data_IF_177543964292
#
_entry.id   IF_177543964292
#
_cell.length_a   1.000
_cell.length_b   1.000
_cell.length_c   1.000
_cell.angle_alpha   90.00
_cell.angle_beta   90.00
_cell.angle_gamma   90.00
#
_symmetry.space_group_name_H-M   'P 1'
#
loop_
_entity.id
_entity.type
_entity.pdbx_description
1 polymer ?
#
# COMPACT_ATOMS: atom_id res chain seq x y z
N UNK A 1 -0.73 -11.97 -8.41
CA UNK A 1 -0.26 -10.58 -7.95
C UNK A 1 -1.12 -9.63 -8.51
N UNK A 2 -1.67 -9.36 -9.55
CA UNK A 2 -2.43 -8.34 -10.10
C UNK A 2 -3.52 -8.91 -10.19
N UNK A 3 -3.92 -10.21 -10.13
CA UNK A 3 -5.30 -10.53 -10.19
C UNK A 3 -5.75 -9.86 -8.80
N UNK A 4 -5.27 -10.88 -7.56
CA UNK A 4 -5.45 -10.69 -6.29
C UNK A 4 -5.90 -9.09 -6.05
N UNK A 5 -4.75 -8.35 -6.81
CA UNK A 5 -5.22 -6.63 -6.25
C UNK A 5 -6.50 -6.00 -7.00
N UNK A 6 -6.70 -6.90 -7.98
CA UNK A 6 -7.98 -6.15 -8.98
C UNK A 6 -9.54 -6.90 -8.14
N UNK A 7 -8.99 -8.69 -7.67
CA UNK A 7 -9.91 -8.66 -6.86
C UNK A 7 -10.26 -7.81 -5.35
N UNK A 8 -9.30 -7.64 -4.77
CA UNK A 8 -9.47 -6.52 -3.40
C UNK A 8 -10.07 -5.41 -4.32
N UNK A 9 -10.10 -4.82 -5.03
CA UNK A 9 -10.26 -2.90 -5.69
C UNK A 9 -11.78 -3.52 -6.03
N UNK A 10 -12.28 -4.68 -6.59
CA UNK A 10 -13.63 -5.12 -7.19
C UNK A 10 -14.49 -5.23 -5.89
N UNK A 11 -13.70 -6.36 -4.57
CA UNK A 11 -14.75 -6.45 -3.56
C UNK A 11 -14.78 -4.64 -2.60
N UNK A 12 -13.93 -4.74 -2.66
CA UNK A 12 -14.09 -3.13 -1.82
C UNK A 12 -14.82 -2.00 -2.87
N UNK A 13 -15.03 -2.02 -3.65
CA UNK A 13 -16.08 -0.78 -4.51
C UNK A 13 -17.70 -1.97 -4.53
N UNK A 14 -17.57 -3.31 -3.97
CA UNK A 14 -18.95 -4.21 -3.91
C UNK A 14 -19.55 -3.25 -2.42
N UNK A 15 -18.42 -3.58 -1.21
CA UNK A 15 -18.77 -3.19 0.11
C UNK A 15 -19.50 -1.95 -0.15
N UNK A 16 -18.34 -1.08 -0.63
CA UNK A 16 -18.86 0.21 -0.65
C UNK A 16 -20.38 0.70 -0.76
N UNK A 17 -20.65 0.21 -2.23
CA UNK A 17 -21.80 0.10 -2.48
C UNK A 17 -23.27 -0.30 -1.61
N UNK A 18 -22.75 -1.42 -0.77
CA UNK A 18 -23.72 -2.03 0.08
C UNK A 18 -23.89 -1.28 1.19
N UNK A 19 -23.09 -0.32 1.43
CA UNK A 19 -22.83 0.45 2.62
C UNK A 19 -23.36 1.86 2.23
N UNK A 20 -23.60 1.99 1.29
CA UNK A 20 -23.61 3.70 0.41
C UNK A 20 -24.70 4.46 1.67
N UNK A 21 -25.43 3.86 1.76
CA UNK A 21 -26.89 4.45 3.07
C UNK A 21 -26.52 4.94 4.40
N UNK A 22 -25.16 4.39 4.62
CA UNK A 22 -24.32 4.62 6.00
C UNK A 22 -23.23 5.86 5.90
N UNK A 23 -23.04 5.73 7.37
CA UNK A 23 -21.77 6.85 7.47
C UNK A 23 -20.47 5.85 6.93
N UNK A 24 -20.17 4.86 6.83
CA UNK A 24 -19.18 3.81 6.61
C UNK A 24 -18.26 4.47 5.45
N UNK A 25 -17.34 4.17 5.21
CA UNK A 25 -16.31 4.77 4.72
C UNK A 25 -15.26 3.81 4.45
N UNK A 26 -15.06 3.07 3.38
CA UNK A 26 -14.58 2.00 2.92
C UNK A 26 -12.91 2.60 1.52
N UNK A 27 -11.88 2.48 2.42
CA UNK A 27 -10.28 3.31 1.82
C UNK A 27 -9.73 1.59 1.14
N UNK A 28 -8.65 1.66 0.27
CA UNK A 28 -7.85 0.30 0.23
C UNK A 28 -6.95 1.32 -0.16
N UNK A 29 -5.75 1.09 0.49
CA UNK A 29 -4.14 1.44 0.34
C UNK A 29 -3.12 0.57 -0.20
N UNK A 30 -2.65 0.57 -1.11
CA UNK A 30 -1.91 0.45 -1.39
C UNK A 30 -0.54 0.29 -1.76
N UNK A 31 0.44 0.09 -0.89
CA UNK A 31 1.45 0.81 -0.64
C UNK A 31 2.53 -0.66 -1.81
N UNK A 32 4.06 0.36 -2.47
CA UNK A 32 4.93 0.08 -2.51
C UNK A 32 6.06 -0.81 -2.19
N UNK A 33 7.10 -0.38 -2.39
CA UNK A 33 8.33 -1.16 -1.75
C UNK A 33 8.58 -0.59 -0.47
N UNK A 34 7.98 -1.08 0.84
CA UNK A 34 8.40 -0.66 2.33
C UNK A 34 9.66 -1.38 3.04
N UNK A 35 10.14 -0.71 3.51
CA UNK A 35 11.36 -1.37 4.41
C UNK A 35 10.76 -1.63 5.60
N UNK A 36 10.23 -3.09 5.82
CA UNK A 36 9.92 -3.41 7.14
C UNK A 36 10.66 -4.97 7.43
N UNK A 37 10.36 -5.91 8.30
CA UNK A 37 10.87 -6.81 8.82
C UNK A 37 10.44 -7.65 8.19
N UNK A 38 8.94 -7.87 6.93
CA UNK A 38 8.43 -9.08 6.19
C UNK A 38 9.17 -9.78 5.33
N UNK A 39 10.33 -8.64 5.02
CA UNK A 39 10.88 -9.12 3.70
C UNK A 39 12.13 -10.45 4.82
N UNK A 40 12.57 -9.98 5.84
CA UNK A 40 13.79 -10.96 6.60
C UNK A 40 12.80 -12.08 6.85
N UNK A 41 11.49 -11.98 7.35
CA UNK A 41 10.91 -13.09 7.74
C UNK A 41 10.46 -13.74 6.43
N UNK A 42 10.18 -13.40 5.57
CA UNK A 42 10.07 -13.91 4.08
C UNK A 42 10.96 -14.95 3.55
N UNK A 43 12.21 -14.76 3.95
CA UNK A 43 13.81 -15.27 3.24
C UNK A 43 14.23 -16.31 4.86
N UNK A 44 13.31 -16.45 5.51
CA UNK A 44 13.77 -17.04 7.19
C UNK A 44 14.82 -16.96 7.61
N UNK A 45 14.44 -15.31 7.84
CA UNK A 45 16.01 -15.01 8.68
C UNK A 45 17.06 -14.08 7.96
N UNK A 46 16.65 -14.64 6.55
CA UNK A 46 18.37 -14.50 5.28
C UNK A 46 18.35 -12.90 5.17
N UNK A 47 19.34 -12.01 6.23
CA UNK A 47 19.05 -10.52 5.90
C UNK A 47 19.84 -10.10 4.93
N UNK A 48 20.68 -11.22 3.87
CA UNK A 48 21.08 -10.74 2.90
C UNK A 48 20.67 -10.88 2.04
N UNK A 49 19.31 -11.64 1.95
CA UNK A 49 18.31 -11.50 0.39
C UNK A 49 17.52 -10.28 1.02
N UNK A 50 17.29 -10.55 2.57
CA UNK A 50 16.07 -8.80 2.46
C UNK A 50 16.77 -7.78 1.92
N UNK A 51 18.02 -7.99 2.28
CA UNK A 51 19.02 -6.35 2.16
C UNK A 51 18.79 -5.87 0.76
N UNK A 52 18.88 -7.16 -0.63
CA UNK A 52 18.85 -7.03 -1.69
C UNK A 52 17.56 -6.31 -2.49
N UNK A 53 16.29 -6.67 -1.95
CA UNK A 53 15.07 -6.12 -2.16
C UNK A 53 15.34 -4.13 -1.95
N UNK A 54 15.89 -4.05 -1.28
CA UNK A 54 15.99 -2.56 -0.80
C UNK A 54 17.76 -1.54 -1.18
N UNK A 55 18.11 -2.64 -2.41
CA UNK A 55 19.53 -2.38 -2.76
C UNK A 55 19.02 -1.38 -4.06
N UNK A 56 19.84 -0.10 -3.91
CA UNK A 56 19.93 0.95 -4.94
C UNK A 56 18.27 1.76 -4.43
N UNK A 57 17.87 1.51 -3.61
CA UNK A 57 16.19 2.13 -3.95
C UNK A 57 16.31 2.70 -2.19
N UNK A 58 15.45 3.77 -1.74
CA UNK A 58 15.49 4.39 -1.26
C UNK A 58 13.64 4.01 -0.87
N UNK A 59 13.28 3.22 -0.23
CA UNK A 59 12.14 2.58 -0.33
C UNK A 59 11.16 3.38 1.03
N UNK A 60 9.99 2.88 0.87
CA UNK A 60 8.95 3.60 1.87
C UNK A 60 9.12 3.01 3.11
N UNK A 61 8.80 3.77 4.50
CA UNK A 61 8.97 3.29 5.45
C UNK A 61 7.86 3.02 6.40
N UNK A 62 7.13 2.46 7.03
CA UNK A 62 5.92 2.56 7.85
C UNK A 62 5.45 3.66 7.92
N UNK A 63 6.05 4.49 8.84
CA UNK A 63 5.47 5.77 9.31
C UNK A 63 4.96 6.44 8.01
N UNK A 64 5.64 6.43 6.90
CA UNK A 64 5.13 7.42 5.64
C UNK A 64 3.61 6.26 5.37
N UNK A 65 2.79 5.07 5.45
CA UNK A 65 1.90 4.45 5.29
C UNK A 65 0.66 5.11 6.71
N UNK A 66 1.80 4.66 7.61
CA UNK A 66 1.05 5.45 8.51
C UNK A 66 0.04 7.01 8.49
N UNK A 67 0.52 7.94 8.03
CA UNK A 67 0.78 9.47 7.93
C UNK A 67 -0.60 9.40 6.76
N UNK A 68 -0.89 8.24 5.82
CA UNK A 68 -1.15 7.81 4.90
C UNK A 68 -2.95 7.79 4.93
N UNK A 69 -2.62 6.67 6.11
CA UNK A 69 -3.79 6.54 7.18
C UNK A 69 -4.83 7.27 7.61
N UNK A 70 -3.74 8.30 8.75
CA UNK A 70 -3.99 9.28 9.29
C UNK A 70 -4.94 10.85 8.47
N UNK A 71 -4.20 10.67 6.91
CA UNK A 71 -4.93 11.85 6.40
C UNK A 71 -6.38 11.25 6.03
N UNK A 72 -6.48 9.73 5.50
CA UNK A 72 -7.42 9.68 4.83
C UNK A 72 -8.54 9.22 6.69
N UNK A 73 -8.49 9.11 7.39
CA UNK A 73 -9.19 9.31 8.39
C UNK A 73 -9.91 10.25 9.05
N UNK A 74 -9.07 11.14 8.85
CA UNK A 74 -9.20 13.07 9.16
C UNK A 74 -10.18 13.75 8.24
N UNK A 75 -10.30 12.62 7.59
CA UNK A 75 -11.12 13.83 6.26
C UNK A 75 -12.74 14.01 6.10
N UNK A 76 -13.41 14.98 6.69
CA UNK A 76 -14.77 15.42 6.47
C UNK A 76 -15.58 14.42 6.24
N UNK A 77 -16.55 14.02 6.81
CA UNK A 77 -17.75 13.38 6.90
C UNK A 77 -18.55 13.37 5.18
N UNK A 78 -17.94 14.49 4.38
CA UNK A 78 -18.59 14.19 2.84
C UNK A 78 -17.68 13.77 2.40
N UNK A 79 -16.46 13.38 2.63
CA UNK A 79 -15.12 13.29 1.79
C UNK A 79 -15.18 11.66 2.29
N UNK A 80 -15.07 10.51 1.03
CA UNK A 80 -14.48 9.52 0.64
C UNK A 80 -13.45 8.95 -0.10
N UNK A 81 -12.04 8.87 0.39
CA UNK A 81 -10.97 8.75 -0.39
C UNK A 81 -11.26 7.19 -0.31
N UNK A 82 -10.93 6.75 -1.96
CA UNK A 82 -11.40 5.14 -1.93
C UNK A 82 -10.33 4.12 -2.55
N UNK A 83 -8.96 4.74 -2.71
CA UNK A 83 -8.01 4.27 -3.11
C UNK A 83 -6.93 5.52 -3.12
N UNK A 84 -5.76 4.47 -2.04
CA UNK A 84 -4.53 5.37 -2.52
C UNK A 84 -3.47 4.21 -2.99
N UNK A 85 -2.44 4.44 -3.50
CA UNK A 85 -1.36 4.17 -4.04
C UNK A 85 -0.53 5.07 -3.57
N UNK A 86 0.57 4.35 -2.78
CA UNK A 86 1.82 5.06 -2.40
C UNK A 86 3.01 4.31 -2.87
N UNK A 87 4.04 4.49 -3.86
CA UNK A 87 4.91 3.73 -4.24
C UNK A 87 6.41 4.70 -3.93
N UNK A 88 7.28 4.25 -3.79
CA UNK A 88 8.77 4.85 -3.61
C UNK A 88 9.01 5.75 -4.99
N UNK A 89 9.52 6.62 -4.69
CA UNK A 89 9.77 7.75 -5.59
C UNK A 89 10.22 6.83 -6.69
N UNK A 90 11.22 6.14 -6.60
CA UNK A 90 12.29 5.32 -7.82
C UNK A 90 11.32 4.45 -8.52
N UNK A 91 10.16 4.13 -7.84
CA UNK A 91 8.91 3.53 -8.64
C UNK A 91 7.96 3.10 -9.20
N UNK A 92 8.27 3.27 -10.58
CA UNK A 92 6.99 4.02 -11.56
C UNK A 92 5.98 2.76 -11.67
N UNK A 93 5.65 1.42 -11.60
CA UNK A 93 4.81 0.42 -11.00
C UNK A 93 5.35 -0.58 -9.91
N UNK A 94 4.72 -1.34 -9.44
CA UNK A 94 4.96 -2.69 -8.54
C UNK A 94 6.58 -3.22 -9.26
N UNK A 95 6.58 -3.25 -10.90
CA UNK A 95 7.57 -4.10 -11.33
C UNK A 95 8.91 -2.81 -12.00
N UNK A 96 7.76 -2.03 -12.21
CA UNK A 96 9.38 -0.80 -12.75
C UNK A 96 9.98 -0.10 -11.79
N UNK A 97 11.15 -0.39 -11.46
CA UNK A 97 11.90 0.04 -10.64
C UNK A 97 13.62 0.75 -10.92
N UNK A 98 13.83 1.75 -10.61
CA UNK A 98 15.34 2.68 -10.76
C UNK A 98 16.01 2.12 -9.45
N UNK A 99 17.12 1.07 -9.75
CA UNK A 99 18.12 1.39 -8.73
C UNK A 99 19.65 2.09 -8.84
N UNK A 100 19.51 2.69 -7.94
CA UNK A 100 21.10 3.58 -8.32
C UNK A 100 22.57 3.07 -7.77
#
# INVERSE_FOLDING_TARGET
>A
YCSSKAAVRTLSDGIRIDVIDTDIKITTIQPGIVQTDFSEVRFHGDKEKASKIYEGIEALLPEDIADTVLYVANQPKRVQITDVTIMANQQGTGFNVYRK
#
